data_IF_138988667688
#
_entry.id   IF_138988667688
#
_cell.length_a   1.000
_cell.length_b   1.000
_cell.length_c   1.000
_cell.angle_alpha   90.00
_cell.angle_beta   90.00
_cell.angle_gamma   90.00
#
_symmetry.space_group_name_H-M   'P 1'
#
loop_
_entity.id
_entity.type
_entity.pdbx_description
1 polymer ?
#
# COMPACT_ATOMS: atom_id res chain seq x y z
N UNK A 1 -24.91 -2.64 -16.97
CA UNK A 1 -23.87 -2.02 -16.18
C UNK A 1 -24.08 -2.51 -14.46
N UNK A 2 -22.62 -2.44 -14.75
CA UNK A 2 -21.73 -3.06 -13.46
C UNK A 2 -22.72 -2.63 -12.59
N UNK A 3 -23.48 -2.82 -11.76
CA UNK A 3 -23.98 -2.31 -10.25
C UNK A 3 -23.43 -2.43 -9.05
N UNK A 4 -23.11 -0.79 -8.71
CA UNK A 4 -22.06 -0.70 -7.37
C UNK A 4 -21.02 -1.48 -7.10
N UNK A 5 -20.60 -1.99 -8.23
CA UNK A 5 -18.99 -2.90 -7.65
C UNK A 5 -18.21 -1.49 -7.01
N UNK A 6 -18.31 -2.13 -5.24
CA UNK A 6 -17.47 -1.30 -4.71
C UNK A 6 -15.88 -1.66 -4.70
N UNK A 7 -15.16 -0.79 -4.49
CA UNK A 7 -13.55 -0.63 -4.45
C UNK A 7 -13.33 -1.30 -3.40
N UNK A 8 -12.53 -2.17 -2.72
CA UNK A 8 -12.29 -2.48 -1.66
C UNK A 8 -10.79 -1.61 -1.26
N UNK A 9 -10.91 -1.64 0.10
CA UNK A 9 -9.97 -0.25 0.46
C UNK A 9 -8.82 -1.65 2.18
N UNK A 10 -7.98 -0.92 1.89
CA UNK A 10 -7.01 -1.93 3.23
C UNK A 10 -6.58 -1.36 4.01
N UNK A 11 -5.87 -1.16 4.67
CA UNK A 11 -5.04 -0.69 5.40
C UNK A 11 -3.81 -0.74 5.50
N UNK A 12 -2.86 -0.97 5.62
CA UNK A 12 -1.46 -1.47 4.96
C UNK A 12 -0.09 -0.82 6.32
N UNK A 13 0.26 -1.34 6.66
CA UNK A 13 1.51 -0.78 7.69
C UNK A 13 2.78 -0.89 6.89
N UNK A 14 3.62 0.77 6.67
CA UNK A 14 4.59 0.69 5.90
C UNK A 14 5.67 1.39 6.42
N UNK A 15 6.41 1.43 6.67
CA UNK A 15 7.66 1.62 7.20
C UNK A 15 8.03 3.14 6.69
N UNK A 16 8.73 4.17 7.97
CA UNK A 16 8.58 5.70 7.96
C UNK A 16 9.41 5.58 6.71
N UNK A 17 10.55 5.01 5.94
CA UNK A 17 11.14 5.43 5.07
C UNK A 17 10.44 5.24 3.91
N UNK A 18 10.07 4.18 3.14
CA UNK A 18 9.04 3.91 2.43
C UNK A 18 8.54 4.71 2.00
N UNK A 19 7.45 4.55 3.39
CA UNK A 19 5.74 5.72 3.13
C UNK A 19 6.75 7.16 2.65
N UNK A 20 7.73 7.47 3.75
CA UNK A 20 8.62 8.82 2.93
C UNK A 20 8.92 8.91 1.27
N UNK A 21 9.48 7.68 0.98
CA UNK A 21 9.15 7.50 -0.93
C UNK A 21 8.01 7.11 -1.27
N UNK A 22 7.16 6.94 -0.82
CA UNK A 22 5.66 6.66 -1.73
C UNK A 22 5.13 8.57 -1.81
N UNK A 23 5.26 9.21 -0.78
CA UNK A 23 4.81 10.68 -0.59
C UNK A 23 5.47 10.99 -1.38
N UNK A 24 6.68 11.49 -1.74
CA UNK A 24 7.51 12.20 -2.24
C UNK A 24 7.39 11.81 -4.07
N UNK A 25 6.68 10.78 -4.24
CA UNK A 25 6.80 10.49 -5.50
C UNK A 25 7.53 9.17 -6.12
N UNK A 26 8.73 8.94 -5.44
CA UNK A 26 9.90 8.66 -5.82
C UNK A 26 9.58 7.08 -5.73
N UNK A 27 8.68 6.27 -5.05
CA UNK A 27 8.39 4.94 -4.95
C UNK A 27 7.18 4.55 -5.85
N UNK A 28 7.34 4.21 -6.84
CA UNK A 28 6.60 3.89 -8.19
C UNK A 28 5.75 2.31 -7.94
N UNK A 29 6.54 1.25 -6.74
CA UNK A 29 5.92 -0.06 -6.69
C UNK A 29 5.98 -0.10 -5.21
N UNK A 30 5.38 -0.89 -4.41
CA UNK A 30 5.01 -1.52 -2.73
C UNK A 30 5.61 -2.54 -2.81
N UNK A 31 6.32 -3.26 -2.46
CA UNK A 31 6.64 -4.54 -2.57
C UNK A 31 5.79 -5.65 -1.28
N UNK A 32 5.26 -6.62 -1.56
CA UNK A 32 4.45 -7.08 -0.48
C UNK A 32 4.64 -8.22 -0.86
N UNK A 33 4.36 -9.57 0.05
CA UNK A 33 4.52 -10.87 -0.33
C UNK A 33 2.69 -11.41 -0.73
N UNK A 34 1.92 -10.44 -0.18
CA UNK A 34 0.65 -11.06 -0.50
C UNK A 34 0.04 -9.80 -1.40
N UNK A 35 -1.70 -10.01 -1.95
CA UNK A 35 -2.05 -8.91 -2.34
C UNK A 35 -3.71 -9.74 -2.18
N UNK A 36 -4.76 -8.59 -2.17
CA UNK A 36 -6.06 -8.38 -2.35
C UNK A 36 -6.38 -9.56 -3.62
N UNK A 37 -7.35 -10.14 -4.06
CA UNK A 37 -7.74 -10.55 -4.75
C UNK A 37 -8.53 -9.78 -6.31
N UNK A 38 -9.08 -8.87 -5.56
CA UNK A 38 -9.83 -7.79 -6.15
C UNK A 38 -9.00 -6.12 -6.71
N UNK A 39 -9.24 -5.91 -8.09
CA UNK A 39 -8.27 -5.16 -8.07
C UNK A 39 -9.25 -4.33 -9.13
N UNK A 40 -8.93 -2.65 -9.21
CA UNK A 40 -8.44 -2.14 -8.41
C UNK A 40 -8.55 -1.90 -6.87
N UNK A 41 -7.83 -1.89 -5.85
CA UNK A 41 -8.29 -1.17 -4.82
C UNK A 41 -7.46 -0.18 -3.99
N UNK A 42 -7.78 0.43 -3.02
CA UNK A 42 -7.21 1.74 -2.34
C UNK A 42 -6.33 1.52 -0.99
N UNK A 43 -5.29 1.80 -0.50
CA UNK A 43 -4.28 1.53 0.25
C UNK A 43 -4.24 2.59 1.02
N UNK A 44 -4.49 2.26 2.28
CA UNK A 44 -4.49 3.51 3.25
C UNK A 44 -3.03 3.40 4.02
N UNK A 45 -2.56 4.31 4.11
CA UNK A 45 -0.32 3.87 4.11
C UNK A 45 -0.60 4.25 5.80
N UNK A 46 -0.64 3.15 7.15
CA UNK A 46 -0.01 3.21 8.29
C UNK A 46 0.98 3.59 8.14
N UNK A 47 1.75 5.00 8.86
CA UNK A 47 3.19 4.46 9.68
C UNK A 47 3.22 4.25 11.00
N UNK A 48 4.22 2.88 10.36
CA UNK A 48 5.04 1.70 11.21
C UNK A 48 5.51 2.52 12.72
N UNK A 49 5.16 2.27 13.76
CA UNK A 49 5.38 3.04 15.26
C UNK A 49 5.39 4.44 14.97
N UNK A 50 3.97 4.58 14.48
CA UNK A 50 3.61 6.06 14.65
C UNK A 50 1.98 5.67 15.75
N UNK A 51 1.69 4.83 16.12
CA UNK A 51 0.47 4.74 17.12
C UNK A 51 -0.88 3.92 16.01
N UNK A 52 -0.62 4.13 14.69
CA UNK A 52 -1.83 3.94 13.98
C UNK A 52 -1.97 5.31 13.06
N UNK A 53 -1.40 5.99 12.95
CA UNK A 53 -1.67 7.27 11.75
C UNK A 53 -1.29 6.66 10.40
N UNK A 54 -2.29 7.46 10.05
CA UNK A 54 -2.54 7.02 8.64
C UNK A 54 -2.30 8.28 7.67
N UNK A 55 -1.24 8.46 7.05
CA UNK A 55 -0.71 9.29 6.27
C UNK A 55 -0.48 9.77 4.68
N UNK A 56 -1.01 9.06 4.06
CA UNK A 56 -1.72 8.77 2.97
C UNK A 56 -2.28 8.00 2.22
N UNK A 57 -2.67 7.73 0.91
CA UNK A 57 -3.33 6.74 0.18
C UNK A 57 -3.08 6.80 -1.15
N UNK A 58 -2.69 5.63 -1.42
CA UNK A 58 -2.93 5.24 -3.44
C UNK A 58 -3.67 3.81 -3.79
N UNK A 59 -3.61 3.93 -5.18
CA UNK A 59 -4.69 2.82 -5.80
C UNK A 59 -3.58 1.85 -6.15
N UNK A 60 -4.21 1.15 -6.38
CA UNK A 60 -3.37 0.06 -6.66
C UNK A 60 -4.17 -0.88 -7.93
N UNK A 61 -3.77 -0.78 -9.36
CA UNK A 61 -4.82 -1.15 -10.68
C UNK A 61 -3.87 -2.38 -11.59
N UNK A 62 -3.23 -2.64 -11.14
CA UNK A 62 -2.55 -3.79 -12.02
C UNK A 62 -1.32 -3.81 -10.91
N UNK A 63 -1.42 -4.58 -10.53
CA UNK A 63 -0.21 -5.68 -9.12
C UNK A 63 0.35 -6.47 -9.99
N UNK A 64 1.85 -7.03 -10.21
CA UNK A 64 2.36 -7.74 -10.92
C UNK A 64 3.35 -8.83 -9.73
N UNK A 65 3.15 -10.07 -9.82
CA UNK A 65 4.31 -11.28 -9.50
C UNK A 65 5.37 -11.60 -9.55
N UNK A 66 5.72 -11.28 -9.53
CA UNK A 66 7.71 -11.75 -9.94
C UNK A 66 8.74 -12.38 -8.68
N UNK A 67 9.61 -12.83 -9.56
CA UNK A 67 10.90 -12.82 -8.63
C UNK A 67 11.48 -11.49 -9.02
N UNK A 68 12.16 -10.59 -7.95
CA UNK A 68 13.16 -9.43 -8.24
C UNK A 68 14.02 -9.82 -9.55
N UNK A 69 14.96 -10.47 -9.64
CA UNK A 69 16.11 -11.03 -10.45
C UNK A 69 14.79 -10.52 -11.71
N UNK A 70 13.86 -10.98 -11.87
CA UNK A 70 13.31 -11.44 -13.45
C UNK A 70 12.93 -10.06 -14.02
N UNK A 71 12.69 -8.81 -13.29
CA UNK A 71 12.14 -7.86 -13.45
C UNK A 71 13.20 -6.55 -12.54
N UNK A 72 14.19 -6.42 -12.98
CA UNK A 72 14.94 -5.72 -12.08
C UNK A 72 14.90 -3.99 -11.55
N UNK A 73 13.86 -3.67 -13.06
CA UNK A 73 13.30 -2.08 -13.06
C UNK A 73 12.35 -2.11 -12.06
N UNK A 74 11.32 -3.30 -11.87
CA UNK A 74 10.45 -3.10 -11.01
C UNK A 74 10.92 -3.07 -9.55
N UNK A 75 12.27 -3.21 -9.30
CA UNK A 75 12.42 -3.23 -7.75
C UNK A 75 13.26 -1.86 -7.77
N UNK A 76 13.94 -1.34 -8.89
CA UNK A 76 14.31 0.30 -8.74
C UNK A 76 13.68 1.04 -9.32
N UNK A 77 11.81 0.78 -9.08
CA UNK A 77 10.87 1.80 -9.23
C UNK A 77 10.51 1.71 -7.63
N UNK A 78 10.54 0.33 -6.85
CA UNK A 78 10.53 0.26 -5.90
C UNK A 78 11.40 1.12 -4.70
N UNK A 79 12.16 1.64 -5.30
CA UNK A 79 13.06 2.16 -4.56
C UNK A 79 13.96 1.16 -3.26
N UNK A 80 14.15 -0.17 -3.34
CA UNK A 80 15.09 -0.72 -2.67
C UNK A 80 16.06 -1.36 -3.52
N UNK A 81 17.20 -2.01 -2.48
CA UNK A 81 18.39 -2.61 -3.27
C UNK A 81 17.89 -3.79 -4.17
N UNK A 82 18.52 -4.42 -5.02
CA UNK A 82 17.74 -5.63 -5.41
C UNK A 82 18.41 -6.97 -4.03
N UNK A 83 19.58 -6.44 -3.58
CA UNK A 83 19.85 -7.30 -2.42
C UNK A 83 19.18 -7.42 -0.97
N UNK A 84 18.33 -6.46 -0.74
CA UNK A 84 17.25 -6.26 -0.50
C UNK A 84 15.71 -7.32 -0.77
N UNK A 85 15.48 -6.91 -1.71
CA UNK A 85 14.40 -7.23 -3.05
C UNK A 85 14.60 -8.70 -2.51
N UNK A 86 15.69 -9.27 -2.99
CA UNK A 86 15.82 -10.74 -3.21
C UNK A 86 15.89 -11.62 -1.46
N UNK A 87 16.39 -10.30 -0.54
CA UNK A 87 16.32 -11.27 0.29
C UNK A 87 15.06 -11.12 1.30
N UNK A 88 14.26 -9.96 0.79
CA UNK A 88 12.54 -10.21 1.02
C UNK A 88 11.91 -11.00 0.59
N UNK A 89 12.23 -11.40 -0.94
CA UNK A 89 11.72 -12.66 -1.28
C UNK A 89 12.44 -14.15 -1.02
N UNK A 90 12.92 -13.78 -0.56
CA UNK A 90 13.60 -15.70 -0.45
C UNK A 90 13.56 -16.57 -1.29
N UNK A 91 13.85 -15.77 -2.49
CA UNK A 91 13.50 -17.10 -3.75
C UNK A 91 12.20 -17.16 -4.23
N UNK A 92 11.29 -16.47 -3.64
CA UNK A 92 9.96 -16.57 -4.20
C UNK A 92 9.98 -15.49 -4.61
N UNK A 93 8.48 -15.56 -5.75
CA UNK A 93 7.48 -14.06 -6.27
C UNK A 93 6.69 -13.78 -5.28
N UNK A 94 7.49 -12.47 -5.32
CA UNK A 94 6.60 -11.54 -4.90
C UNK A 94 5.41 -10.53 -5.34
N UNK A 95 4.74 -9.84 -4.78
CA UNK A 95 3.69 -8.75 -5.63
C UNK A 95 4.32 -7.53 -5.43
N UNK A 96 4.21 -6.84 -6.33
CA UNK A 96 4.57 -5.14 -6.72
C UNK A 96 3.29 -4.49 -7.22
N UNK A 97 2.72 -3.51 -5.76
CA UNK A 97 1.89 -3.18 -6.61
C UNK A 97 2.21 -1.33 -6.84
N UNK A 98 1.60 -1.60 -7.90
CA UNK A 98 1.52 -0.21 -8.31
C UNK A 98 1.37 0.87 -7.45
N UNK A 99 1.87 1.92 -7.45
CA UNK A 99 1.40 3.59 -6.23
C UNK A 99 1.13 4.29 -7.68
N UNK A 100 -0.71 4.50 -8.00
CA UNK A 100 -0.87 5.34 -8.34
C UNK A 100 -1.86 6.01 -7.23
N UNK A 101 -2.01 7.39 -8.09
CA UNK A 101 -3.38 8.61 -7.50
C UNK A 101 -2.95 8.56 -6.02
N UNK A 102 -1.41 8.57 -6.03
CA UNK A 102 -1.06 9.08 -4.20
C UNK A 102 -1.65 10.52 -3.60
N UNK A 103 -2.33 10.40 -2.68
CA UNK A 103 -2.70 11.73 -1.85
C UNK A 103 -2.07 11.53 -0.49
N UNK A 104 -1.47 12.67 -0.70
CA UNK A 104 -0.76 12.57 0.24
C UNK A 104 -1.31 13.65 2.17
N UNK A 105 -1.63 13.18 2.82
CA UNK A 105 -2.86 13.69 3.75
C UNK A 105 -2.41 14.78 4.76
N UNK A 106 -1.03 14.77 4.89
CA UNK A 106 -0.76 15.72 5.21
C UNK A 106 -0.06 17.12 4.56
N UNK A 107 -0.35 17.31 3.29
CA UNK A 107 0.16 18.04 2.60
C UNK A 107 -1.48 19.05 1.33
N UNK A 108 -2.34 17.63 1.47
CA UNK A 108 -3.45 17.73 0.31
C UNK A 108 -4.58 18.72 0.94
N UNK A 109 -4.88 20.10 0.43
CA UNK A 109 -5.88 20.68 1.20
C UNK A 109 -7.05 20.26 1.14
N UNK A 110 -7.66 20.31 2.32
CA UNK A 110 -8.60 18.86 2.93
C UNK A 110 -9.02 17.38 2.82
N UNK A 111 -7.49 17.38 3.21
CA UNK A 111 -7.18 16.28 3.92
C UNK A 111 -6.42 16.45 5.03
N UNK A 112 -6.56 15.31 6.01
CA UNK A 112 -5.94 15.28 7.62
C UNK A 112 -5.56 13.92 7.48
N UNK A 113 -4.37 13.90 8.48
CA UNK A 113 -3.80 12.54 8.96
C UNK A 113 -4.97 11.79 9.79
N UNK A 114 -5.22 10.55 9.48
CA UNK A 114 -6.16 9.35 10.11
C UNK A 114 -5.82 8.34 11.27
N UNK A 115 -6.38 7.86 11.59
CA UNK A 115 -6.06 6.90 12.79
C UNK A 115 -6.26 5.50 12.59
N UNK A 116 -5.85 4.59 12.63
CA UNK A 116 -6.76 3.28 12.61
C UNK A 116 -7.73 3.08 13.19
N UNK A 117 -7.66 3.82 14.45
CA UNK A 117 -9.10 3.61 15.17
C UNK A 117 -10.41 4.30 14.80
N UNK A 118 -10.27 5.03 13.97
CA UNK A 118 -10.95 5.85 13.04
C UNK A 118 -11.65 4.19 12.09
N UNK A 119 -11.42 3.54 11.87
CA UNK A 119 -11.27 2.16 11.21
C UNK A 119 -12.01 0.99 11.71
N UNK A 120 -12.04 0.91 13.57
CA UNK A 120 -12.20 0.19 13.98
C UNK A 120 -11.31 -0.72 14.67
N UNK A 121 -9.74 -0.62 14.28
CA UNK A 121 -8.80 -1.65 14.88
C UNK A 121 -8.35 -0.81 15.89
N UNK A 122 -7.93 -1.45 17.04
CA UNK A 122 -7.21 -1.20 18.08
C UNK A 122 -5.79 -0.73 17.49
N UNK A 123 -5.05 -1.30 16.71
CA UNK A 123 -3.77 -1.60 16.40
C UNK A 123 -3.57 -1.78 14.87
N UNK A 124 -2.24 -1.10 14.46
CA UNK A 124 -1.96 -1.44 12.75
C UNK A 124 -1.98 -3.08 12.56
N UNK A 125 -1.84 -3.19 11.56
CA UNK A 125 -2.40 -4.70 11.06
C UNK A 125 -0.70 -4.89 11.22
N UNK A 126 -0.34 -6.44 11.20
CA UNK A 126 0.78 -6.74 10.58
C UNK A 126 1.40 -6.63 9.48
N UNK A 127 0.45 -6.59 8.05
CA UNK A 127 0.91 -6.10 7.09
C UNK A 127 0.40 -5.49 6.51
N UNK A 128 -1.35 -6.24 6.10
CA UNK A 128 -1.98 -5.16 5.86
C UNK A 128 -3.42 -6.31 5.88
N UNK A 129 -4.70 -5.32 6.24
CA UNK A 129 -5.94 -5.79 6.38
C UNK A 129 -7.05 -5.26 5.72
N UNK A 130 -8.10 -6.01 5.52
CA UNK A 130 -9.08 -4.96 4.73
C UNK A 130 -9.61 -3.98 5.51
N UNK A 131 -10.47 -2.91 5.21
CA UNK A 131 -11.05 -2.17 5.86
C UNK A 131 -12.65 -2.60 6.13
N UNK A 132 -13.12 -2.89 7.14
CA UNK A 132 -14.42 -3.17 7.01
C UNK A 132 -15.57 -2.49 7.24
N UNK A 133 -16.47 -2.62 6.18
CA UNK A 133 -17.47 -1.67 5.93
C UNK A 133 -17.53 -0.85 4.70
N UNK A 134 -16.46 -0.39 4.11
CA UNK A 134 -16.09 0.36 3.26
C UNK A 134 -17.03 -0.05 1.96
N UNK A 135 -16.23 -1.43 1.55
CA UNK A 135 -17.45 -1.73 0.76
C UNK A 135 -18.96 -1.50 0.64
N UNK A 136 -19.32 -1.19 2.24
CA UNK A 136 -20.59 -1.07 2.59
C UNK A 136 -21.20 0.26 1.89
N UNK A 137 -20.12 1.33 2.08
CA UNK A 137 -20.17 3.08 2.20
C UNK A 137 -20.57 3.56 0.77
N UNK A 138 -21.78 3.96 1.16
CA UNK A 138 -22.29 4.65 -0.23
C UNK A 138 -21.95 5.93 -0.18
#
# INVERSE_FOLDING_TARGET
MEKGKTMKTIIATIKPVHLGDIRSGRKLYEMRKTCPKETPFRVLCCESGSGGNILAEFLVSAPVKVRPLVWPELVRRACVSMVMAEEYADGKEIWFWDVTNMIDYCTTKGCRVRNVSEFGLKRPPQSWCYVRGTEDVK
#
